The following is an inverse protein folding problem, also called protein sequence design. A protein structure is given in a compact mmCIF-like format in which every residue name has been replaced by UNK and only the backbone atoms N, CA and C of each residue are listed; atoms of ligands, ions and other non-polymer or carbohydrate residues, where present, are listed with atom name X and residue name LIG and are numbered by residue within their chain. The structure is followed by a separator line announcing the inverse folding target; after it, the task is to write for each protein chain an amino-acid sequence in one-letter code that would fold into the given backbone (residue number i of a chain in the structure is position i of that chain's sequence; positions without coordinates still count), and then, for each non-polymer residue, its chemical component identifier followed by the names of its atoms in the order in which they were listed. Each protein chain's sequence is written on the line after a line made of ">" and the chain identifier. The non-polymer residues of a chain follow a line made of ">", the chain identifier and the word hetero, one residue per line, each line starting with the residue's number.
data_IF_632504680741
#
_entry.id   IF_632504680741
#
_cell.length_a   1.000
_cell.length_b   1.000
_cell.length_c   1.000
_cell.angle_alpha   90.00
_cell.angle_beta   90.00
_cell.angle_gamma   90.00
#
_symmetry.space_group_name_H-M   'P 1'
#
loop_
_entity.id
_entity.type
_entity.pdbx_description
1 polymer ?
#
# COMPACT_ATOMS: atom_id res chain seq x y z
N UNK A 1 -3.96 17.69 -25.42
CA UNK A 1 -4.23 17.95 -23.78
C UNK A 1 -4.91 16.12 -23.47
N UNK A 2 -5.91 15.54 -23.75
CA UNK A 2 -6.30 14.24 -23.40
C UNK A 2 -4.99 13.22 -23.08
N UNK A 3 -4.49 13.08 -24.14
CA UNK A 3 -3.08 12.32 -24.31
C UNK A 3 -2.49 12.92 -22.73
N UNK A 4 -1.70 13.78 -22.76
CA UNK A 4 -1.16 14.09 -21.58
C UNK A 4 -1.48 13.75 -20.52
N UNK A 5 -2.70 14.41 -20.09
CA UNK A 5 -3.80 13.54 -19.01
C UNK A 5 -3.65 11.63 -18.74
N UNK A 6 -4.36 11.41 -19.58
CA UNK A 6 -3.54 10.08 -19.54
C UNK A 6 -2.02 9.48 -19.12
N UNK A 7 -1.26 10.21 -19.76
CA UNK A 7 0.00 9.85 -19.45
C UNK A 7 0.53 10.01 -18.27
N UNK A 8 -0.27 11.36 -17.84
CA UNK A 8 0.33 11.79 -16.09
C UNK A 8 0.01 11.00 -15.42
N UNK A 9 -1.69 10.08 -15.28
CA UNK A 9 -2.69 9.85 -14.53
C UNK A 9 -2.17 8.29 -14.54
N UNK A 10 -1.41 7.82 -15.81
CA UNK A 10 -0.51 6.51 -15.56
C UNK A 10 0.46 6.86 -14.68
N UNK A 11 1.20 7.10 -15.30
CA UNK A 11 2.16 7.41 -14.41
C UNK A 11 2.24 7.83 -12.83
N UNK A 12 1.52 8.47 -12.58
CA UNK A 12 1.02 8.77 -10.68
C UNK A 12 0.25 7.38 -10.31
N UNK A 13 -0.50 6.28 -11.38
CA UNK A 13 -0.79 5.07 -10.56
C UNK A 13 0.42 4.24 -10.09
N UNK A 14 1.02 4.18 -11.50
CA UNK A 14 2.49 2.88 -11.10
C UNK A 14 3.55 3.39 -10.13
N UNK A 15 3.32 5.03 -10.19
CA UNK A 15 4.21 5.31 -9.36
C UNK A 15 3.58 4.94 -7.67
N UNK A 16 2.19 5.32 -7.55
CA UNK A 16 1.63 5.42 -6.25
C UNK A 16 1.75 3.57 -5.98
N UNK A 17 1.83 2.51 -6.73
CA UNK A 17 2.08 1.04 -6.99
C UNK A 17 3.72 1.13 -6.58
N UNK A 18 4.26 2.09 -6.55
CA UNK A 18 6.07 1.53 -5.94
C UNK A 18 5.84 2.06 -4.78
N UNK A 19 5.02 3.21 -4.49
CA UNK A 19 4.85 3.61 -3.32
C UNK A 19 4.30 2.77 -2.26
N UNK A 20 3.23 2.00 -2.61
CA UNK A 20 2.23 0.88 -1.99
C UNK A 20 3.63 -0.30 -1.58
N UNK A 21 4.39 -0.72 -2.38
CA UNK A 21 5.57 -1.53 -2.13
C UNK A 21 6.32 -1.22 -1.42
N UNK A 22 6.66 0.36 -1.38
CA UNK A 22 7.21 0.62 -0.52
C UNK A 22 7.16 0.67 0.94
N UNK A 23 5.75 1.18 1.29
CA UNK A 23 5.01 0.89 2.62
C UNK A 23 4.92 -0.70 2.93
N UNK A 24 4.54 -1.74 2.64
CA UNK A 24 4.81 -2.79 2.52
C UNK A 24 6.38 -3.25 2.75
N UNK A 25 7.61 -2.93 2.32
CA UNK A 25 8.21 -3.42 2.61
C UNK A 25 9.05 -2.83 3.99
N UNK A 26 8.89 -1.46 4.08
CA UNK A 26 8.75 -0.82 5.44
C UNK A 26 8.06 -1.15 6.34
N UNK A 27 6.82 -2.21 6.22
CA UNK A 27 6.18 -2.78 7.50
C UNK A 27 6.90 -4.07 7.77
N UNK A 28 7.10 -4.52 6.48
CA UNK A 28 8.17 -5.70 7.13
C UNK A 28 9.46 -5.47 7.92
N UNK A 29 10.34 -5.27 7.36
CA UNK A 29 12.03 -4.75 7.50
C UNK A 29 11.74 -3.60 8.97
N UNK A 30 11.27 -2.80 9.01
CA UNK A 30 11.60 -1.50 9.84
C UNK A 30 9.93 -1.01 10.10
N UNK A 31 9.15 -2.36 11.09
CA UNK A 31 8.09 -1.55 12.31
C UNK A 31 8.04 -0.37 12.92
N UNK A 32 8.65 -0.39 13.68
CA UNK A 32 9.26 1.23 14.21
C UNK A 32 9.21 2.26 13.77
N UNK A 33 9.92 2.58 12.58
CA UNK A 33 10.10 2.87 11.65
C UNK A 33 8.53 3.90 10.64
N UNK A 34 8.12 2.86 10.65
CA UNK A 34 6.31 2.54 9.79
C UNK A 34 5.40 3.65 10.99
N UNK A 35 5.66 3.42 12.14
CA UNK A 35 5.20 4.20 13.19
C UNK A 35 4.89 5.50 12.83
N UNK A 36 6.72 5.87 13.13
CA UNK A 36 6.81 7.37 12.77
C UNK A 36 6.83 7.91 11.25
N UNK A 37 6.98 7.68 10.50
CA UNK A 37 6.52 7.94 9.22
C UNK A 37 5.21 7.49 8.42
N UNK A 38 3.62 7.55 9.39
CA UNK A 38 2.65 7.21 9.12
C UNK A 38 2.14 8.60 8.06
N UNK A 39 2.35 9.94 8.23
CA UNK A 39 2.29 10.86 7.22
C UNK A 39 3.48 11.36 6.15
N UNK A 40 3.89 10.15 6.14
CA UNK A 40 5.23 9.93 4.66
C UNK A 40 4.18 9.68 3.59
N UNK A 41 3.48 8.81 3.37
CA UNK A 41 2.46 8.34 2.09
C UNK A 41 1.79 9.60 1.77
N UNK A 42 1.87 10.66 2.37
CA UNK A 42 0.57 11.92 1.27
C UNK A 42 1.81 13.11 1.30
N UNK A 43 2.53 12.94 1.79
CA UNK A 43 3.71 13.60 1.32
C UNK A 43 4.22 13.41 -0.04
N UNK A 44 4.51 12.04 -0.18
CA UNK A 44 5.35 10.99 -1.11
C UNK A 44 3.87 10.93 -2.52
N UNK A 45 2.84 10.72 -2.01
CA UNK A 45 1.91 11.30 -3.32
C UNK A 45 1.44 12.24 -4.16
N UNK A 46 1.77 13.27 -3.53
CA UNK A 46 2.00 14.79 -3.79
C UNK A 46 3.39 15.16 -4.41
N UNK A 47 4.42 14.51 -4.29
CA UNK A 47 6.05 14.44 -4.73
C UNK A 47 5.37 13.62 -5.96
N UNK A 48 4.84 13.09 -6.13
CA UNK A 48 4.84 11.99 -7.19
C UNK A 48 3.64 12.56 -8.44
N UNK A 49 2.31 13.10 -7.81
CA UNK A 49 2.29 14.10 -8.59
C UNK A 49 2.62 15.25 -9.38
N UNK A 50 3.17 16.19 -8.88
CA UNK A 50 4.17 17.31 -9.30
C UNK A 50 5.41 16.94 -9.67
N UNK A 51 6.03 15.62 -9.92
CA UNK A 51 6.77 14.94 -10.62
C UNK A 51 6.56 14.39 -12.06
N UNK A 52 5.17 13.20 -11.94
CA UNK A 52 4.81 13.43 -12.94
C UNK A 52 3.66 14.61 -14.02
N UNK A 53 3.61 15.85 -13.58
CA UNK A 53 3.45 16.58 -14.51
C UNK A 53 4.35 17.40 -15.11
N UNK A 54 5.38 17.24 -14.51
CA UNK A 54 7.03 18.08 -14.77
C UNK A 54 7.55 17.36 -15.69
N UNK A 55 7.93 16.00 -15.38
CA UNK A 55 8.14 14.90 -16.67
C UNK A 55 7.24 14.81 -17.68
N UNK A 56 6.22 14.93 -18.11
CA UNK A 56 5.24 14.83 -19.23
C UNK A 56 5.19 16.32 -19.91
N UNK A 57 5.45 17.19 -19.37
CA UNK A 57 5.24 18.66 -19.73
C UNK A 57 5.70 18.68 -21.21
N UNK A 58 6.93 17.69 -22.09
CA UNK A 58 7.37 17.55 -23.38
C UNK A 58 6.21 17.15 -23.78
N UNK A 59 5.01 16.49 -23.26
CA UNK A 59 4.16 16.03 -24.54
C UNK A 59 3.33 17.05 -25.18
N UNK A 60 3.20 18.26 -24.18
CA UNK A 60 2.30 19.60 -24.42
C UNK A 60 3.02 20.49 -25.78
N UNK A 61 4.61 20.43 -25.81
CA UNK A 61 5.04 21.26 -26.98
C UNK A 61 5.49 19.31 -28.45
N UNK A 62 5.16 18.64 -28.07
CA UNK A 62 5.62 17.75 -29.01
C UNK A 62 4.16 17.08 -29.74
N UNK A 63 2.97 17.55 -29.58
CA UNK A 63 1.79 17.01 -29.60
C UNK A 63 1.44 18.44 -31.06
N UNK A 64 1.32 18.15 -32.09
CA UNK A 64 0.82 18.84 -33.16
C UNK A 64 -0.66 17.92 -34.00
N UNK A 65 -1.72 19.13 -33.76
CA UNK A 65 -2.95 18.49 -34.85
C UNK A 65 -3.11 19.03 -36.09
N UNK A 66 -2.46 18.24 -36.92
CA UNK A 66 -2.28 17.91 -37.99
C UNK A 66 -3.09 17.21 -39.26
N UNK A 67 -4.14 17.77 -39.92
CA UNK A 67 -4.47 17.01 -41.31
C UNK A 67 -5.66 15.89 -40.21
N UNK A 68 -6.47 15.76 -39.45
CA UNK A 68 -6.97 15.10 -38.94
C UNK A 68 -6.44 14.10 -37.82
N UNK A 69 -5.22 13.83 -37.85
CA UNK A 69 -4.43 13.12 -36.93
C UNK A 69 -3.76 13.79 -36.39
N UNK A 70 -3.45 12.98 -34.68
CA UNK A 70 -2.24 13.59 -34.03
C UNK A 70 -1.45 12.92 -34.20
N UNK A 71 0.12 13.54 -35.11
CA UNK A 71 1.11 13.36 -35.13
C UNK A 71 1.86 14.09 -34.00
N UNK A 72 3.19 13.34 -33.81
CA UNK A 72 4.03 13.62 -33.15
C UNK A 72 5.46 14.46 -33.91
N UNK A 73 5.39 15.47 -33.92
CA UNK A 73 6.12 16.57 -34.61
C UNK A 73 7.00 17.35 -33.90
N UNK A 74 8.52 17.12 -34.44
CA UNK A 74 9.68 17.72 -33.59
C UNK A 74 9.63 19.50 -34.15
N UNK A 75 8.81 20.17 -32.71
CA UNK A 75 8.82 21.70 -33.03
C UNK A 75 10.04 22.32 -33.74
N UNK A 76 11.39 21.68 -32.67
CA UNK A 76 12.56 22.70 -32.90
C UNK A 76 13.57 22.27 -33.85
N UNK A 77 13.14 21.22 -34.28
CA UNK A 77 14.72 20.39 -35.30
C UNK A 77 15.27 19.73 -34.41
N UNK A 78 15.54 19.39 -32.91
CA UNK A 78 16.48 18.94 -31.93
C UNK A 78 16.11 17.61 -31.59
N UNK A 79 15.59 16.88 -32.73
CA UNK A 79 15.37 15.35 -33.20
C UNK A 79 15.55 14.42 -32.17
N UNK A 80 16.82 14.84 -31.82
CA UNK A 80 17.66 14.06 -30.30
C UNK A 80 17.74 14.16 -29.33
N UNK A 81 16.91 15.40 -28.63
CA UNK A 81 16.75 16.02 -27.59
C UNK A 81 15.25 15.60 -27.09
N UNK A 82 14.33 14.95 -28.23
CA UNK A 82 12.92 14.36 -28.07
C UNK A 82 13.40 13.41 -27.94
N UNK A 83 13.96 12.05 -28.50
CA UNK A 83 14.45 11.06 -28.27
C UNK A 83 14.94 10.66 -26.82
N UNK A 84 15.76 11.50 -26.41
CA UNK A 84 16.36 11.50 -25.03
C UNK A 84 15.40 11.79 -23.83
N UNK A 85 14.31 12.81 -24.22
CA UNK A 85 13.53 13.11 -23.68
C UNK A 85 12.22 11.60 -23.19
N UNK A 86 11.53 11.16 -24.59
CA UNK A 86 11.18 10.09 -24.16
C UNK A 86 11.91 8.98 -23.91
N UNK A 87 12.70 8.90 -23.94
CA UNK A 87 13.84 7.40 -23.28
C UNK A 87 13.90 7.78 -22.00
N UNK A 88 14.19 9.08 -21.48
CA UNK A 88 13.97 9.50 -20.08
C UNK A 88 12.76 9.67 -19.39
N UNK A 89 11.15 9.51 -20.15
CA UNK A 89 9.94 9.80 -19.65
C UNK A 89 9.90 7.77 -19.14
N UNK A 90 10.38 7.14 -20.57
CA UNK A 90 10.22 5.54 -20.53
C UNK A 90 10.90 4.73 -19.25
N UNK A 91 12.14 5.41 -19.00
CA UNK A 91 13.18 4.85 -17.65
C UNK A 91 12.14 5.28 -16.64
N UNK A 92 11.64 6.50 -16.41
CA UNK A 92 10.99 7.46 -15.11
C UNK A 92 9.89 6.17 -15.03
N UNK A 93 8.62 5.99 -16.19
CA UNK A 93 7.52 5.85 -16.17
C UNK A 93 6.88 4.39 -15.73
N UNK A 94 8.12 3.92 -16.53
CA UNK A 94 8.26 2.00 -16.52
C UNK A 94 8.89 1.51 -16.22
N UNK A 95 10.95 1.37 -16.64
CA UNK A 95 11.58 0.73 -16.20
C UNK A 95 12.07 1.17 -14.63
N UNK A 96 11.96 2.51 -14.02
CA UNK A 96 12.19 2.43 -12.60
C UNK A 96 11.23 1.87 -11.87
N UNK A 97 9.80 1.98 -11.63
CA UNK A 97 8.88 1.31 -11.25
C UNK A 97 8.83 0.01 -11.04
N UNK A 98 8.94 -0.48 -12.15
CA UNK A 98 8.80 -1.77 -12.64
C UNK A 98 10.53 -2.60 -12.12
N UNK A 99 11.62 -2.32 -11.84
CA UNK A 99 12.44 -2.35 -10.84
C UNK A 99 12.77 -2.37 -9.87
N UNK A 100 11.92 -0.92 -9.48
CA UNK A 100 12.05 -1.03 -7.58
C UNK A 100 10.77 -2.06 -7.23
N UNK A 101 9.61 -1.65 -7.58
CA UNK A 101 8.67 -2.95 -7.63
C UNK A 101 9.49 -4.15 -7.20
N UNK A 102 9.60 -5.03 -8.31
CA UNK A 102 10.52 -6.21 -8.20
C UNK A 102 11.16 -6.03 -7.19
N UNK A 103 12.19 -5.25 -6.77
CA UNK A 103 13.33 -5.53 -5.92
C UNK A 103 12.35 -5.23 -4.12
N UNK A 104 11.92 -4.01 -4.25
CA UNK A 104 11.11 -4.40 -2.54
C UNK A 104 10.56 -5.30 -2.42
N UNK A 105 9.51 -6.00 -3.17
CA UNK A 105 7.81 -6.61 -3.24
C UNK A 105 9.06 -8.44 -3.70
N UNK A 106 9.92 -8.53 -3.74
CA UNK A 106 11.23 -9.78 -4.17
C UNK A 106 11.74 -10.24 -2.86
N UNK A 107 12.27 -8.88 -2.25
CA UNK A 107 13.05 -8.68 -1.00
C UNK A 107 11.89 -9.62 0.14
N UNK A 108 10.44 -9.07 0.25
CA UNK A 108 9.57 -9.49 1.55
C UNK A 108 9.42 -10.74 1.07
N UNK A 109 9.11 -11.13 -0.31
CA UNK A 109 9.09 -12.70 -0.54
C UNK A 109 10.19 -13.71 -0.27
N UNK A 110 11.37 -13.33 -0.72
CA UNK A 110 12.92 -13.97 0.01
C UNK A 110 12.51 -13.85 1.70
N UNK A 111 12.33 -12.91 2.46
CA UNK A 111 12.59 -12.65 3.71
C UNK A 111 11.28 -13.38 4.21
N UNK A 112 11.52 -14.80 4.77
CA UNK A 112 10.72 -15.61 5.56
C UNK A 112 10.29 -14.79 6.67
N UNK A 113 9.08 -14.34 6.83
CA UNK A 113 8.79 -13.41 8.13
C UNK A 113 9.96 -14.09 9.19
N UNK A 114 10.74 -13.96 10.58
CA UNK A 114 11.27 -14.38 11.05
C UNK A 114 10.38 -15.08 11.93
N UNK A 115 10.18 -16.61 11.45
CA UNK A 115 9.26 -17.42 12.57
C UNK A 115 9.42 -16.93 13.97
N UNK A 116 8.35 -16.29 14.89
CA UNK A 116 8.31 -16.24 16.09
C UNK A 116 8.69 -17.56 16.84
N UNK A 117 9.57 -17.98 16.51
CA UNK A 117 10.92 -18.87 17.12
C UNK A 117 11.34 -17.32 17.66
N UNK A 118 11.16 -16.90 18.88
CA UNK A 118 11.00 -17.64 19.77
C UNK A 118 10.66 -17.03 21.40
N UNK A 119 9.53 -16.74 21.19
CA UNK A 119 8.83 -15.97 22.30
C UNK A 119 8.30 -16.87 23.26
N UNK A 120 9.10 -18.24 23.49
CA UNK A 120 8.89 -19.27 25.08
C UNK A 120 10.25 -18.84 25.28
N UNK A 121 11.42 -18.31 25.34
CA UNK A 121 12.29 -18.27 26.74
C UNK A 121 12.32 -17.01 27.53
N UNK A 122 10.98 -16.42 27.11
CA UNK A 122 10.61 -15.35 28.18
C UNK A 122 9.98 -15.83 29.09
N UNK A 123 10.00 -16.69 29.70
CA UNK A 123 9.67 -16.91 31.28
C UNK A 123 10.99 -16.43 32.11
N UNK A 124 10.53 -14.61 31.89
CA UNK A 124 11.83 -14.49 32.63
C UNK A 124 11.13 -14.71 34.50
N UNK A 125 11.68 -15.43 35.16
CA UNK A 125 11.58 -15.86 36.64
C UNK A 125 10.70 -15.31 36.76
N UNK A 126 9.94 -16.82 37.60
CA UNK A 126 8.97 -16.96 38.85
C UNK A 126 10.01 -16.87 39.68
N UNK A 127 9.98 -15.94 40.55
CA UNK A 127 10.33 -15.28 41.40
C UNK A 127 9.24 -16.42 42.55
N UNK A 128 9.98 -17.74 42.38
CA UNK A 128 9.00 -18.05 43.66
C UNK A 128 9.99 -18.08 45.03
N UNK A 129 8.77 -17.35 45.61
CA UNK A 129 9.49 -17.35 47.34
C UNK A 129 9.07 -18.97 47.82
N UNK A 130 10.13 -19.31 48.27
CA UNK A 130 10.69 -20.23 48.77
C UNK A 130 9.43 -20.47 50.01
N UNK A 131 8.04 -21.58 49.97
CA UNK A 131 7.58 -21.80 51.03
C UNK A 131 7.52 -23.15 51.09
N UNK A 132 6.97 -23.83 51.99
CA UNK A 132 7.44 -25.56 51.84
C UNK A 132 6.33 -26.53 51.68
N UNK A 133 6.49 -27.30 51.31
CA UNK A 133 5.78 -28.64 51.69
C UNK A 133 4.24 -28.30 51.33
N UNK A 134 3.47 -28.57 50.48
CA UNK A 134 2.54 -29.51 50.46
C UNK A 134 2.30 -30.47 49.37
N UNK A 135 2.51 -31.60 49.47
CA UNK A 135 2.27 -32.86 48.76
C UNK A 135 0.37 -32.75 48.13
N UNK A 136 0.42 -32.92 46.77
CA UNK A 136 -0.98 -33.43 46.84
C UNK A 136 -1.05 -33.79 44.96
N UNK A 137 -0.41 -35.16 44.69
CA UNK A 137 -1.19 -35.92 42.97
C UNK A 137 -2.66 -35.31 43.40
N UNK A 138 -2.61 -35.10 41.33
CA UNK A 138 -3.55 -34.71 41.08
C UNK A 138 -3.44 -34.85 39.27
N UNK A 139 -3.42 -36.00 39.06
CA UNK A 139 -3.81 -36.19 37.44
C UNK A 139 -3.87 -35.13 36.16
N UNK A 140 -2.27 -35.80 35.62
CA UNK A 140 -2.13 -35.64 34.13
C UNK A 140 -3.34 -35.96 33.26
N UNK A 141 -4.02 -35.42 32.37
CA UNK A 141 -4.14 -35.67 31.06
C UNK A 141 -5.01 -34.66 30.43
N UNK A 142 -4.75 -33.44 30.12
CA UNK A 142 -5.55 -32.67 29.56
C UNK A 142 -4.49 -31.50 28.76
N UNK A 143 -3.17 -31.29 29.01
CA UNK A 143 -2.63 -30.42 28.64
C UNK A 143 -1.67 -30.44 26.65
N UNK A 144 -2.06 -31.23 26.29
CA UNK A 144 -1.98 -31.64 25.25
C UNK A 144 -2.37 -31.29 23.96
N UNK A 145 -3.57 -30.46 24.15
CA UNK A 145 -4.33 -29.93 22.96
C UNK A 145 -4.83 -28.61 22.87
N UNK A 146 -3.84 -27.79 23.71
CA UNK A 146 -3.84 -26.09 23.93
C UNK A 146 -2.40 -26.03 22.30
N UNK A 147 -1.70 -26.84 22.10
CA UNK A 147 -0.49 -25.94 22.03
C UNK A 147 -0.70 -26.17 19.87
N UNK A 148 -1.88 -26.66 19.69
CA UNK A 148 -2.02 -26.70 18.15
C UNK A 148 -2.65 -25.45 17.59
N UNK A 149 -3.10 -25.09 18.28
CA UNK A 149 -4.43 -23.24 17.46
C UNK A 149 -3.17 -22.10 17.30
N UNK A 150 -1.90 -22.00 17.71
CA UNK A 150 -1.12 -21.16 17.47
C UNK A 150 -0.27 -21.08 15.87
N UNK A 151 -0.19 -22.46 15.30
CA UNK A 151 0.41 -22.20 13.90
C UNK A 151 -0.06 -22.17 12.95
N UNK A 152 -1.52 -22.18 13.10
CA UNK A 152 -2.51 -21.26 11.68
C UNK A 152 -2.60 -19.75 10.99
N UNK A 153 -1.70 -18.98 11.66
CA UNK A 153 -2.04 -17.42 11.56
C UNK A 153 -1.49 -17.08 10.64
N UNK A 154 0.00 -17.99 10.31
CA UNK A 154 1.30 -17.30 9.47
C UNK A 154 0.95 -17.48 8.08
N UNK A 155 0.00 -18.97 7.36
CA UNK A 155 -0.14 -18.90 5.64
C UNK A 155 -0.76 -18.05 5.39
N UNK A 156 -2.04 -17.40 6.52
CA UNK A 156 -3.30 -16.28 5.58
C UNK A 156 -2.04 -15.39 5.59
N UNK A 157 -1.23 -14.31 6.02
CA UNK A 157 -0.30 -13.07 5.68
C UNK A 157 0.30 -13.50 4.21
N UNK A 158 0.60 -14.72 4.29
CA UNK A 158 2.00 -14.90 3.19
C UNK A 158 0.84 -14.79 1.88
N UNK A 159 -0.55 -15.32 1.70
CA UNK A 159 -1.60 -15.53 0.58
C UNK A 159 -1.88 -13.95 0.36
N UNK A 160 -1.79 -13.36 1.06
CA UNK A 160 -2.10 -11.78 1.08
C UNK A 160 -1.19 -11.26 0.26
N UNK A 161 0.03 -11.29 0.91
CA UNK A 161 0.96 -10.72 0.46
C UNK A 161 1.29 -11.03 -1.36
N UNK A 162 0.90 -12.34 -1.41
CA UNK A 162 1.07 -13.05 -2.66
C UNK A 162 0.14 -12.43 -3.44
N UNK A 163 -1.12 -12.14 -3.33
CA UNK A 163 -2.28 -11.77 -3.94
C UNK A 163 -1.63 -10.29 -4.54
N UNK A 164 -1.46 -9.22 -3.40
CA UNK A 164 -1.32 -8.01 -3.57
C UNK A 164 -0.14 -8.01 -4.59
N UNK A 165 1.38 -8.94 -4.40
CA UNK A 165 1.95 -9.28 -5.83
C UNK A 165 1.71 -9.20 -6.98
N UNK A 166 0.61 -9.98 -7.09
CA UNK A 166 0.18 -10.66 -8.18
C UNK A 166 -0.89 -9.62 -9.18
N UNK A 167 -1.13 -8.94 -8.08
CA UNK A 167 -2.06 -7.43 -8.91
C UNK A 167 -0.84 -6.38 -9.23
N UNK A 168 0.06 -6.32 -8.35
CA UNK A 168 0.85 -5.04 -8.83
C UNK A 168 1.63 -5.86 -9.96
N UNK A 169 2.42 -6.84 -9.94
CA UNK A 169 2.74 -7.66 -11.16
C UNK A 169 2.03 -7.51 -12.83
N UNK A 170 0.63 -8.04 -12.34
CA UNK A 170 -0.26 -7.86 -13.68
C UNK A 170 0.15 -6.64 -14.05
N UNK A 171 -0.47 -5.42 -13.49
CA UNK A 171 -0.31 -4.01 -13.57
C UNK A 171 0.61 -3.44 -14.36
N UNK A 172 2.27 -3.69 -14.11
CA UNK A 172 2.41 -3.59 -14.80
C UNK A 172 2.97 -4.39 -16.08
N UNK A 173 2.86 -5.77 -16.23
CA UNK A 173 2.81 -6.80 -17.78
C UNK A 173 1.66 -5.55 -18.15
N UNK A 174 0.68 -5.35 -18.13
CA UNK A 174 -0.08 -4.35 -18.59
C UNK A 174 0.11 -3.21 -19.71
N UNK A 175 1.02 -3.01 -18.87
CA UNK A 175 1.49 -1.22 -19.36
C UNK A 175 3.35 -1.65 -20.15
N UNK A 176 3.39 -2.96 -20.02
CA UNK A 176 4.56 -3.17 -20.65
C UNK A 176 5.08 -2.81 -22.44
N UNK A 177 3.52 -3.96 -23.01
CA UNK A 177 3.99 -3.95 -24.51
C UNK A 177 3.71 -2.54 -24.89
N UNK A 178 3.08 -1.70 -24.45
CA UNK A 178 2.77 -0.31 -25.37
C UNK A 178 4.58 0.10 -25.09
N UNK A 179 5.12 0.34 -23.88
CA UNK A 179 6.36 1.00 -23.24
C UNK A 179 7.63 0.29 -24.10
N UNK A 180 7.55 -0.50 -24.41
CA UNK A 180 8.32 -1.94 -25.50
C UNK A 180 8.08 -1.46 -26.83
N UNK A 181 6.86 -0.99 -27.29
CA UNK A 181 6.88 -0.71 -29.03
C UNK A 181 7.47 0.55 -28.99
N UNK A 182 7.02 1.45 -27.87
CA UNK A 182 7.66 3.03 -28.12
C UNK A 182 9.12 2.52 -28.04
N UNK A 183 10.14 2.06 -27.15
CA UNK A 183 11.30 1.89 -27.18
C UNK A 183 11.61 1.23 -28.40
N UNK A 184 10.87 0.16 -29.07
CA UNK A 184 11.50 -0.27 -30.36
C UNK A 184 11.40 0.74 -31.52
N UNK A 185 10.41 1.32 -31.17
CA UNK A 185 10.21 2.58 -32.40
C UNK A 185 11.31 3.42 -32.18
N UNK A 186 12.20 3.87 -31.28
CA UNK A 186 13.13 4.49 -31.06
C UNK A 186 14.80 4.46 -31.63
N UNK A 187 14.30 2.81 -32.04
CA UNK A 187 15.97 2.01 -32.55
C UNK A 187 15.47 1.49 -33.94
N UNK A 188 14.05 1.63 -34.40
CA UNK A 188 14.02 0.95 -35.89
C UNK A 188 14.05 2.11 -36.78
N UNK A 189 14.77 1.88 -38.17
CA UNK A 189 14.74 2.84 -39.14
C UNK A 189 13.50 2.90 -39.75
N UNK A 190 12.93 3.85 -40.19
CA UNK A 190 11.46 4.10 -41.54
C UNK A 190 11.77 2.80 -42.13
N UNK A 191 13.03 2.45 -42.86
CA UNK A 191 12.87 1.63 -44.48
C UNK A 191 12.98 0.52 -44.28
N UNK A 192 12.41 -0.33 -42.73
CA UNK A 192 11.77 -1.57 -42.58
C UNK A 192 10.81 -2.27 -42.93
N UNK A 193 10.53 -3.26 -43.23
CA UNK A 193 9.50 -4.17 -43.72
C UNK A 193 8.37 -4.61 -42.41
N UNK A 194 8.87 -4.17 -41.05
CA UNK A 194 8.12 -4.39 -39.82
C UNK A 194 6.65 -3.62 -39.71
N UNK A 195 6.94 -2.69 -40.18
CA UNK A 195 5.25 -1.92 -40.63
C UNK A 195 3.99 -2.80 -40.69
N UNK A 196 4.31 -3.96 -41.63
CA UNK A 196 2.92 -5.14 -41.32
C UNK A 196 2.02 -5.27 -40.21
N UNK A 197 3.15 -5.48 -39.42
CA UNK A 197 2.73 -6.05 -38.01
C UNK A 197 2.90 -5.31 -36.87
N UNK A 198 3.26 -3.63 -37.45
CA UNK A 198 2.82 -2.62 -36.32
C UNK A 198 1.76 -2.41 -35.82
N UNK A 199 0.75 -2.20 -36.96
CA UNK A 199 -0.69 -1.78 -36.50
C UNK A 199 -1.40 -2.72 -35.73
N UNK A 200 -1.70 -4.29 -35.46
CA UNK A 200 -2.32 -5.11 -34.95
C UNK A 200 -1.04 -5.36 -33.67
N UNK A 201 -0.35 -5.40 -33.45
CA UNK A 201 0.49 -5.15 -32.26
C UNK A 201 0.29 -3.83 -31.49
N UNK A 202 0.63 -2.32 -32.28
CA UNK A 202 0.26 -1.53 -31.57
C UNK A 202 -1.07 -1.50 -30.91
N UNK A 203 -2.38 -1.57 -31.66
CA UNK A 203 -3.44 -2.45 -31.58
C UNK A 203 -3.79 -2.74 -29.68
N UNK A 204 -2.86 -3.82 -29.83
CA UNK A 204 -2.90 -4.84 -28.79
C UNK A 204 -2.02 -4.03 -27.57
N UNK A 205 -0.89 -3.26 -27.63
CA UNK A 205 -0.48 -2.86 -26.78
C UNK A 205 -1.31 -1.67 -26.10
N UNK A 206 -2.14 -0.99 -26.68
CA UNK A 206 -3.25 -0.36 -26.23
C UNK A 206 -4.29 -0.86 -25.62
N UNK A 207 -4.45 -1.35 -25.91
CA UNK A 207 -5.58 -2.04 -25.34
C UNK A 207 -5.70 -2.94 -23.81
N UNK A 208 -3.88 -3.82 -23.86
CA UNK A 208 -3.61 -3.82 -23.09
C UNK A 208 -3.31 -2.62 -21.76
N UNK A 209 -2.84 -1.48 -22.30
CA UNK A 209 -2.80 -0.11 -21.67
C UNK A 209 -4.05 0.04 -20.68
N UNK A 210 -4.91 0.30 -21.92
CA UNK A 210 -6.46 0.88 -21.07
C UNK A 210 -6.81 0.32 -20.12
N UNK A 211 -6.75 -1.67 -20.19
CA UNK A 211 -7.58 -2.29 -19.48
C UNK A 211 -6.72 -2.15 -18.33
N UNK A 212 -5.30 -1.67 -18.27
CA UNK A 212 -4.85 -1.54 -16.51
C UNK A 212 -5.89 -0.50 -15.99
N UNK A 213 -6.70 0.38 -16.11
CA UNK A 213 -7.37 1.42 -15.45
C UNK A 213 -8.08 0.58 -14.97
N UNK A 214 -8.92 -0.45 -15.66
CA UNK A 214 -10.32 -1.52 -15.36
C UNK A 214 -9.54 -2.18 -14.06
N UNK A 215 -8.88 -3.07 -14.50
CA UNK A 215 -7.83 -3.62 -13.08
C UNK A 215 -7.54 -3.27 -11.97
N UNK A 216 -6.83 -1.68 -12.43
CA UNK A 216 -6.61 -0.70 -10.84
C UNK A 216 -8.00 -0.52 -10.01
N UNK A 217 -9.10 -0.24 -10.55
CA UNK A 217 -10.17 -0.18 -10.12
C UNK A 217 -10.94 -1.37 -9.45
N UNK A 218 -10.65 -2.08 -9.81
CA UNK A 218 -10.88 -3.64 -9.44
C UNK A 218 -10.45 -4.36 -8.57
N UNK A 219 -9.08 -3.75 -8.44
CA UNK A 219 -7.80 -4.02 -7.05
C UNK A 219 -8.63 -3.07 -6.16
N UNK A 220 -8.55 -1.83 -6.23
CA UNK A 220 -8.73 -1.08 -5.06
C UNK A 220 -10.16 -1.31 -4.61
N UNK A 221 -11.17 -1.71 -5.26
CA UNK A 221 -12.70 -1.90 -5.09
C UNK A 221 -12.42 -3.57 -3.99
N UNK A 222 -11.71 -4.58 -4.81
CA UNK A 222 -11.56 -5.13 -3.56
C UNK A 222 -10.74 -5.64 -2.50
N UNK A 223 -9.68 -4.89 -2.83
CA UNK A 223 -8.98 -4.40 -1.47
C UNK A 223 -9.87 -3.66 -0.30
N UNK A 224 -10.53 -2.46 -0.34
CA UNK A 224 -11.37 -1.63 0.05
C UNK A 224 -12.56 -2.41 0.72
N UNK A 225 -13.06 -3.48 -0.09
CA UNK A 225 -14.00 -4.50 0.16
C UNK A 225 -13.96 -5.33 1.25
N UNK A 226 -12.95 -6.12 1.35
CA UNK A 226 -12.04 -6.95 1.67
C UNK A 226 -11.94 -6.48 3.49
N UNK A 227 -11.48 -5.41 3.47
CA UNK A 227 -11.35 -4.53 4.70
C UNK A 227 -12.60 -3.80 5.02
N UNK A 228 -13.45 -3.96 3.95
CA UNK A 228 -14.55 -3.10 5.29
C UNK A 228 -15.49 -3.77 5.76
N UNK A 229 -15.75 -5.32 5.08
CA UNK A 229 -16.38 -5.91 5.40
C UNK A 229 -15.49 -7.37 6.86
N UNK A 230 -14.48 -7.19 6.84
CA UNK A 230 -13.71 -7.77 7.69
C UNK A 230 -13.04 -6.74 8.62
N UNK A 231 -14.04 -6.10 9.72
CA UNK A 231 -13.31 -5.32 10.44
C UNK A 231 -12.73 -6.09 11.03
N UNK A 232 -11.60 -6.47 11.35
CA UNK A 232 -10.65 -7.05 12.23
C UNK A 232 -10.84 -6.41 13.70
N UNK A 233 -11.71 -7.32 14.72
CA UNK A 233 -11.82 -7.08 16.38
C UNK A 233 -10.43 -6.79 16.56
N UNK A 234 -9.07 -7.24 15.97
CA UNK A 234 -7.84 -6.89 16.58
C UNK A 234 -7.09 -5.61 16.33
N UNK A 235 -7.38 -4.88 15.44
CA UNK A 235 -6.59 -3.88 14.83
C UNK A 235 -6.60 -2.79 16.07
N UNK A 236 -8.31 -3.01 16.95
CA UNK A 236 -8.20 -2.02 18.13
C UNK A 236 -7.51 -2.25 19.11
N UNK A 237 -7.34 -4.20 19.29
CA UNK A 237 -6.06 -4.77 20.48
C UNK A 237 -5.12 -4.58 20.24
N UNK A 238 -4.10 -4.23 19.07
CA UNK A 238 -3.02 -3.89 18.79
C UNK A 238 -2.70 -2.63 18.96
N UNK A 239 -3.45 -1.89 18.47
CA UNK A 239 -3.02 -0.19 18.73
C UNK A 239 -3.43 0.17 20.11
N UNK A 240 -4.47 -0.62 20.71
CA UNK A 240 -4.55 -0.72 22.31
C UNK A 240 -2.99 -1.06 22.99
N UNK A 241 -3.08 -2.11 22.60
CA UNK A 241 -1.98 -2.67 23.43
C UNK A 241 -0.81 -1.99 23.59
N UNK A 242 -0.39 -1.84 21.99
CA UNK A 242 1.28 -0.75 21.98
C UNK A 242 1.06 0.53 22.74
N UNK A 243 -0.47 1.40 22.54
CA UNK A 243 -0.50 2.91 23.57
C UNK A 243 -0.17 2.56 24.41
N UNK A 244 -0.57 0.92 25.42
CA UNK A 244 -0.72 0.29 26.80
C UNK A 244 0.54 0.08 27.10
N UNK A 245 1.36 -0.53 26.56
CA UNK A 245 2.73 -0.54 26.36
C UNK A 245 3.89 0.71 26.34
N UNK A 246 3.60 1.53 25.60
CA UNK A 246 4.21 2.80 25.55
C UNK A 246 3.58 3.57 26.84
N UNK A 247 2.66 4.03 27.32
CA UNK A 247 2.05 4.24 28.67
C UNK A 247 3.11 3.99 29.79
N UNK A 248 3.01 2.65 29.93
CA UNK A 248 3.93 1.73 31.01
C UNK A 248 5.18 1.61 30.66
N UNK A 249 5.97 2.81 29.84
CA UNK A 249 7.72 2.82 29.81
C UNK A 249 7.79 3.89 30.12
N UNK A 250 6.42 4.76 29.94
CA UNK A 250 7.07 6.31 30.42
C UNK A 250 6.67 6.67 31.93
N UNK A 251 6.29 5.60 32.87
CA UNK A 251 6.50 6.35 34.13
C UNK A 251 7.79 5.88 34.73
N UNK A 252 8.28 7.04 34.85
CA UNK A 252 10.02 7.28 35.98
C UNK A 252 9.41 6.26 37.41
N UNK A 253 10.61 5.60 38.21
CA UNK A 253 10.48 5.47 39.07
C UNK A 253 10.21 6.09 40.18
N UNK A 254 8.99 6.11 40.68
CA UNK A 254 8.93 7.25 41.96
C UNK A 254 8.24 6.47 43.05
N UNK A 255 9.49 6.48 43.54
CA UNK A 255 9.58 5.75 45.23
C UNK A 255 8.30 5.77 45.71
N UNK A 256 8.46 4.79 46.31
CA UNK A 256 6.64 4.31 47.48
C UNK A 256 6.91 5.06 48.31
N UNK A 257 5.93 6.14 48.74
CA UNK A 257 5.55 6.32 49.59
C UNK A 257 4.29 7.14 49.57
N UNK A 258 3.26 6.38 48.69
CA UNK A 258 1.67 6.77 48.43
C UNK A 258 0.64 6.20 47.58
N UNK A 259 0.68 4.87 48.03
CA UNK A 259 -0.12 4.40 47.62
C UNK A 259 -2.01 3.83 47.92
N UNK A 260 -2.11 5.03 48.34
CA UNK A 260 -3.55 5.16 48.77
C UNK A 260 -4.49 6.06 47.56
N UNK A 261 -3.43 7.11 47.32
CA UNK A 261 -4.32 8.28 46.98
C UNK A 261 -4.55 8.25 45.17
N UNK A 262 -3.31 7.63 44.93
CA UNK A 262 -2.95 7.76 43.01
C UNK A 262 -4.24 6.76 42.30
N UNK A 263 -4.30 5.51 43.03
CA UNK A 263 -5.55 4.91 42.64
C UNK A 263 -7.22 5.42 42.09
N UNK A 264 -7.33 6.08 43.41
CA UNK A 264 -8.95 6.83 42.75
C UNK A 264 -8.44 8.14 41.76
N UNK A 265 -7.62 8.39 41.58
CA UNK A 265 -7.39 9.14 40.62
C UNK A 265 -7.42 8.78 38.87
N UNK A 266 -6.81 7.47 39.08
CA UNK A 266 -6.84 6.88 37.54
C UNK A 266 -8.28 5.96 37.10
N UNK A 267 -9.24 6.07 38.44
CA UNK A 267 -10.38 5.63 38.15
C UNK A 267 -11.34 6.32 37.42
N UNK A 268 -11.44 7.60 37.95
CA UNK A 268 -12.09 8.77 37.20
C UNK A 268 -11.46 9.54 36.09
N UNK A 269 -10.71 9.33 35.53
CA UNK A 269 -9.81 9.73 34.22
C UNK A 269 -10.80 8.11 33.31
N UNK A 270 -10.56 7.10 34.05
CA UNK A 270 -11.36 6.46 32.69
C UNK A 270 -12.50 6.19 32.21
N UNK A 271 -13.75 6.79 33.94
CA UNK A 271 -14.70 7.27 33.09
C UNK A 271 -14.52 8.72 32.61
N UNK A 272 -13.76 9.55 32.40
CA UNK A 272 -14.23 10.41 31.38
C UNK A 272 -13.47 10.57 29.72
N UNK A 273 -12.63 9.64 29.81
CA UNK A 273 -12.25 8.67 27.96
C UNK A 273 -13.45 8.12 27.77
N UNK A 274 -14.19 7.11 27.84
CA UNK A 274 -15.22 6.45 28.08
C UNK A 274 -16.27 7.55 27.37
N UNK A 275 -16.39 8.84 27.85
CA UNK A 275 -18.01 9.00 27.18
C UNK A 275 -17.43 10.31 25.90
N UNK A 276 -15.97 10.46 25.74
CA UNK A 276 -15.25 10.97 24.50
C UNK A 276 -15.21 10.67 22.98
N UNK A 277 -15.25 8.82 23.70
CA UNK A 277 -14.98 8.15 22.26
C UNK A 277 -16.31 7.88 22.18
N UNK A 278 -17.87 8.17 22.64
CA UNK A 278 -19.08 7.84 22.23
C UNK A 278 -19.95 8.59 21.61
N UNK A 279 -19.47 9.91 21.87
CA UNK A 279 -20.17 11.06 21.32
C UNK A 279 -19.19 10.99 20.11
N UNK A 280 -18.00 11.53 19.31
CA UNK A 280 -17.74 11.02 18.27
C UNK A 280 -18.21 10.40 17.06
N UNK A 281 -19.05 8.89 17.49
CA UNK A 281 -19.84 8.36 16.53
C UNK A 281 -21.17 8.81 16.29
N UNK A 282 -22.12 9.61 17.02
CA UNK A 282 -23.11 10.10 16.77
C UNK A 282 -23.52 11.16 16.23
N UNK A 283 -23.12 11.60 15.25
CA UNK A 283 -23.41 12.38 14.35
C UNK A 283 -23.96 12.51 13.06
N UNK A 284 -25.04 11.66 12.76
CA UNK A 284 -26.03 11.76 11.88
C UNK A 284 -26.72 12.29 10.84
N UNK A 285 -25.48 12.99 9.95
CA UNK A 285 -25.66 13.31 8.59
C UNK A 285 -26.26 12.84 7.61
N UNK A 286 -27.31 12.47 7.55
CA UNK A 286 -28.63 11.72 6.23
C UNK A 286 -28.58 12.74 5.34
N UNK A 287 -27.70 12.22 4.21
CA UNK A 287 -28.14 13.37 2.85
C UNK A 287 -29.71 12.70 2.47
N UNK A 288 -30.60 13.78 3.06
CA UNK A 288 -32.47 13.92 2.33
C UNK A 288 -31.90 14.28 0.82
N UNK A 289 -32.21 12.92 0.00
CA UNK A 289 -32.42 12.69 -1.17
C UNK A 289 -34.50 13.59 -1.46
N UNK A 290 -34.62 14.25 -2.07
CA UNK A 290 -35.85 15.13 -2.31
C UNK A 290 -36.51 14.87 -3.67
N UNK A 291 -37.05 14.03 -3.75
CA UNK A 291 -37.89 13.14 -4.99
C UNK A 291 -38.37 14.04 -5.45
N UNK A 292 -37.85 15.52 -6.12
CA UNK A 292 -39.11 15.93 -6.97
C UNK A 292 -39.51 15.92 -8.52
N UNK A 293 -40.54 14.85 -7.81
CA UNK A 293 -41.82 14.33 -8.86
C UNK A 293 -42.25 15.61 -10.00
N UNK A 294 -42.37 15.82 -10.93
CA UNK A 294 -42.47 16.36 -12.09
C UNK A 294 -43.87 15.81 -12.47
N UNK A 295 -44.86 17.00 -11.96
CA UNK A 295 -46.28 16.53 -12.73
C UNK A 295 -46.36 17.31 -13.68
N UNK A 296 -46.74 16.50 -14.71
CA UNK A 296 -47.41 17.46 -16.13
C UNK A 296 -48.86 17.98 -15.96
N UNK A 297 -48.55 18.88 -16.85
CA UNK A 297 -49.64 19.93 -17.27
C UNK A 297 -49.20 21.12 -18.15
#
# INVERSE_FOLDING_TARGET
>A
LMIYWMQVTTNVSIWCWVLMSVMRYMAVYHPLLQLRLWHLPRRGVQLIIILSLLLNVSFVGAVQFRERQCQYTSMFGWQTAIRWLNLAEICWGFFIPVLSTMFMDGRVLLTSPPTVLDRRHVHVGSTQPLNAAHLQDSNNTNASKENAASHRGAPRLRKTIFIWLAITSLDLLLNAPDNFLRLALMFIDEKQPVWQWYWPVRVVSQLCYFSQFAINAISLLLVVYDRSIKPSRSATTTALSMVQQSLLTISPSVSASDSATSARRLSSQRSALGCAVEADISDDSQPQWRTSRTHTL
#
